data_IF_733548829170
#
_entry.id   IF_733548829170
#
_cell.length_a   1.000
_cell.length_b   1.000
_cell.length_c   1.000
_cell.angle_alpha   90.00
_cell.angle_beta   90.00
_cell.angle_gamma   90.00
#
_symmetry.space_group_name_H-M   'P 1'
#
loop_
_entity.id
_entity.type
_entity.pdbx_description
1 polymer ?
#
# COMPACT_ATOMS: atom_id res chain seq x y z
N UNK A 1 5.16 -10.25 5.59
CA UNK A 1 5.38 -9.76 4.56
C UNK A 1 3.49 -9.10 4.37
N UNK A 2 3.72 -8.45 3.91
CA UNK A 2 1.94 -7.63 3.51
C UNK A 2 1.54 -8.59 2.37
N UNK A 3 0.38 -9.51 2.80
CA UNK A 3 -0.78 -10.11 2.07
C UNK A 3 -0.69 -10.38 0.64
N UNK A 4 -1.11 -8.64 0.18
CA UNK A 4 -1.28 -8.38 -1.09
C UNK A 4 -0.36 -7.55 -1.86
N UNK A 5 1.28 -8.11 -1.69
CA UNK A 5 2.08 -7.37 -2.15
C UNK A 5 1.84 -6.86 -4.10
N UNK A 6 1.73 -6.18 -4.22
CA UNK A 6 2.41 -5.81 -5.92
C UNK A 6 3.56 -5.67 -6.56
N UNK A 7 3.89 -4.26 -6.12
CA UNK A 7 5.80 -4.31 -6.04
C UNK A 7 6.62 -4.11 -5.37
N UNK A 8 7.69 -4.54 -5.49
CA UNK A 8 9.05 -4.44 -4.46
C UNK A 8 9.81 -3.57 -5.54
N UNK A 9 10.34 -2.34 -4.56
CA UNK A 9 11.44 -1.84 -5.02
C UNK A 9 12.47 -1.69 -4.15
N UNK A 10 13.94 -1.62 -4.89
CA UNK A 10 15.36 -2.25 -3.96
C UNK A 10 16.41 -1.30 -4.31
N UNK A 11 16.32 -0.25 -3.23
CA UNK A 11 17.92 0.43 -3.29
C UNK A 11 19.38 -0.65 -3.16
N UNK A 12 19.96 -0.71 -3.75
CA UNK A 12 21.04 -1.35 -3.62
C UNK A 12 22.43 -0.34 -4.18
N UNK A 13 23.54 -0.92 -3.32
CA UNK A 13 24.70 0.26 -3.60
C UNK A 13 25.74 -0.41 -5.03
N UNK A 14 26.09 0.26 -5.15
CA UNK A 14 26.96 0.33 -6.68
C UNK A 14 27.91 -0.36 -6.95
N UNK A 15 28.70 -0.51 -5.74
CA UNK A 15 30.30 -1.26 -5.91
C UNK A 15 29.90 -2.32 -5.24
N UNK A 16 28.97 -2.80 -4.16
CA UNK A 16 28.99 -4.47 -3.41
C UNK A 16 27.19 -5.12 -3.81
N UNK A 17 26.43 -4.44 -4.65
CA UNK A 17 25.13 -4.92 -4.25
C UNK A 17 25.14 -5.13 -2.92
N UNK A 18 24.88 -4.31 -2.12
CA UNK A 18 24.16 -4.70 -0.82
C UNK A 18 23.04 -3.36 -0.73
N UNK A 19 22.43 -4.12 -0.24
CA UNK A 19 20.83 -3.83 0.10
C UNK A 19 20.88 -2.82 0.99
N UNK A 20 20.60 -1.39 0.49
CA UNK A 20 20.37 -0.19 1.40
C UNK A 20 19.03 0.36 1.91
N UNK A 21 17.91 -0.27 1.07
CA UNK A 21 16.73 0.37 0.96
C UNK A 21 15.61 -0.64 0.52
N UNK A 22 14.44 -0.75 0.95
CA UNK A 22 13.36 -1.16 0.40
C UNK A 22 11.78 -0.67 0.66
N UNK A 23 11.13 -0.42 -0.54
CA UNK A 23 9.42 -0.19 -0.91
C UNK A 23 8.90 -0.86 -0.80
N UNK A 24 7.83 -1.45 -0.04
CA UNK A 24 6.81 -2.20 -0.82
C UNK A 24 5.65 -1.91 -0.83
N UNK A 25 5.15 -1.83 -1.76
CA UNK A 25 3.88 -1.61 -2.42
C UNK A 25 2.77 -2.73 -2.49
N UNK A 26 1.30 -2.40 -1.40
CA UNK A 26 0.06 -3.51 -1.51
C UNK A 26 -0.86 -2.77 -2.61
N UNK A 27 -1.83 -3.93 -2.82
CA UNK A 27 -3.36 -3.44 -2.93
C UNK A 27 -3.77 -3.21 -1.32
N UNK A 28 -4.15 -1.94 -1.18
CA UNK A 28 -4.57 -1.34 0.33
C UNK A 28 -6.16 -2.28 0.68
N UNK A 29 -6.12 -3.03 2.24
CA UNK A 29 -7.34 -4.18 1.95
C UNK A 29 -8.51 -2.60 2.28
N UNK A 30 -8.19 -1.45 2.86
CA UNK A 30 -9.44 -1.09 2.56
C UNK A 30 -9.83 0.25 1.90
N UNK A 31 -9.62 0.65 0.10
CA UNK A 31 -9.58 1.48 -0.19
C UNK A 31 -10.15 3.17 0.33
N UNK A 32 -9.16 4.48 0.11
CA UNK A 32 -9.60 5.84 0.61
C UNK A 32 -11.07 6.50 -0.42
N UNK A 33 -11.31 5.78 -1.11
CA UNK A 33 -12.53 6.19 -2.11
C UNK A 33 -12.23 7.81 -2.27
N UNK A 34 -11.15 7.96 -2.46
CA UNK A 34 -10.24 9.66 -2.52
C UNK A 34 -11.04 10.19 -4.42
N UNK A 35 -10.46 9.23 -5.28
CA UNK A 35 -11.03 8.80 -6.87
C UNK A 35 -12.74 8.55 -7.34
N UNK A 36 -13.64 8.51 -6.08
CA UNK A 36 -15.01 7.63 -6.70
C UNK A 36 -14.37 6.12 -6.66
N UNK A 37 -15.40 5.41 -7.75
CA UNK A 37 -15.43 4.03 -7.40
C UNK A 37 -14.40 3.55 -8.32
N UNK A 38 -13.39 4.77 -9.10
CA UNK A 38 -12.37 4.03 -9.93
C UNK A 38 -11.06 4.15 -9.15
N UNK A 39 -11.64 3.89 -7.56
CA UNK A 39 -10.13 4.02 -6.78
C UNK A 39 -9.55 2.80 -6.25
N UNK A 40 -10.14 1.72 -6.26
CA UNK A 40 -9.68 0.38 -6.04
C UNK A 40 -9.05 0.18 -7.63
N UNK A 41 -8.57 0.59 -9.04
CA UNK A 41 -7.61 0.30 -9.59
C UNK A 41 -6.92 1.24 -9.58
N UNK A 42 -7.04 2.81 -9.49
CA UNK A 42 -5.89 3.40 -9.44
C UNK A 42 -4.85 3.61 -8.08
N UNK A 43 -5.61 3.28 -6.77
CA UNK A 43 -4.95 3.38 -5.54
C UNK A 43 -3.56 2.15 -5.88
N UNK A 44 -2.56 2.47 -4.65
CA UNK A 44 -1.79 1.37 -4.17
C UNK A 44 -1.20 1.89 -2.63
N UNK A 45 -0.92 1.09 -1.73
CA UNK A 45 -0.45 1.87 -0.58
C UNK A 45 0.79 1.16 -0.43
N UNK A 46 1.72 2.27 0.11
CA UNK A 46 3.01 1.98 0.81
C UNK A 46 2.88 1.58 2.23
N UNK A 47 3.04 -0.07 1.87
CA UNK A 47 2.39 -1.26 3.12
C UNK A 47 3.68 -1.48 3.79
N UNK A 48 5.18 -0.73 3.64
CA UNK A 48 6.16 -1.02 4.26
C UNK A 48 7.24 -0.48 3.25
N UNK A 49 8.38 0.37 4.35
CA UNK A 49 9.44 0.91 3.50
C UNK A 49 9.90 0.46 4.88
N UNK A 50 12.09 0.13 4.42
CA UNK A 50 12.97 0.66 5.21
C UNK A 50 14.35 1.02 4.68
N UNK A 51 15.12 1.45 5.35
CA UNK A 51 16.28 1.86 4.72
C UNK A 51 17.35 1.90 6.09
N UNK A 52 18.63 0.76 5.72
CA UNK A 52 19.45 1.14 6.64
C UNK A 52 20.19 2.68 7.59
N UNK A 53 20.72 2.37 8.32
CA UNK A 53 20.93 3.62 9.01
C UNK A 53 22.00 4.24 8.51
N UNK A 54 23.08 2.70 8.20
CA UNK A 54 24.48 4.14 7.33
C UNK A 54 23.95 4.16 5.79
N UNK A 55 22.76 3.89 5.13
CA UNK A 55 22.27 4.54 4.33
C UNK A 55 22.65 6.39 3.43
N UNK A 56 23.29 6.60 2.38
CA UNK A 56 22.84 7.95 2.30
C UNK A 56 21.28 8.95 2.65
N UNK A 57 21.66 9.78 3.04
CA UNK A 57 20.73 10.64 3.91
C UNK A 57 19.45 10.89 2.58
N UNK A 58 18.42 10.89 3.18
CA UNK A 58 17.06 11.07 2.08
C UNK A 58 16.83 9.70 1.07
N UNK A 59 17.78 9.00 1.13
CA UNK A 59 17.59 7.25 0.73
C UNK A 59 15.87 6.78 0.78
N UNK A 60 15.56 6.94 1.46
CA UNK A 60 13.65 6.54 1.85
C UNK A 60 12.92 7.82 1.03
N UNK A 61 12.99 8.35 1.12
CA UNK A 61 12.47 10.03 0.39
C UNK A 61 12.31 9.50 -1.33
N UNK A 62 13.69 9.69 -1.24
CA UNK A 62 14.38 9.03 -2.90
C UNK A 62 13.49 8.30 -3.70
N UNK A 63 13.62 6.80 -2.71
CA UNK A 63 13.09 5.47 -3.11
C UNK A 63 12.10 5.52 -2.96
N UNK A 64 11.05 6.20 -2.34
CA UNK A 64 9.25 6.07 -2.33
C UNK A 64 9.07 6.87 -4.03
N UNK A 65 9.31 8.36 -3.97
CA UNK A 65 9.56 9.44 -5.34
C UNK A 65 9.75 8.58 -6.50
N UNK A 66 10.80 7.72 -6.55
CA UNK A 66 11.33 6.75 -8.01
C UNK A 66 10.69 5.91 -7.98
N UNK A 67 9.81 5.14 -6.97
CA UNK A 67 8.75 4.15 -7.13
C UNK A 67 7.79 4.64 -7.76
N UNK A 68 7.23 5.57 -6.99
CA UNK A 68 5.70 6.40 -7.37
C UNK A 68 6.06 6.56 -9.08
N UNK A 69 7.57 7.79 -9.10
CA UNK A 69 7.68 7.95 -10.61
C UNK A 69 7.31 6.82 -11.64
N UNK A 70 7.78 5.50 -11.35
CA UNK A 70 7.68 4.56 -12.33
C UNK A 70 6.28 4.03 -12.40
N UNK A 71 6.01 3.63 -11.02
CA UNK A 71 4.21 3.29 -11.09
C UNK A 71 3.16 4.21 -11.52
N UNK A 72 3.51 5.44 -11.90
CA UNK A 72 3.01 6.31 -12.55
C UNK A 72 1.70 6.36 -13.94
N UNK A 73 2.09 5.36 -14.49
CA UNK A 73 1.63 4.70 -15.96
C UNK A 73 0.50 4.18 -15.26
N UNK A 74 0.34 3.32 -14.15
CA UNK A 74 -0.39 2.17 -13.75
C UNK A 74 -1.31 2.32 -12.49
N UNK A 75 -0.84 3.79 -11.98
CA UNK A 75 -1.70 4.14 -10.70
C UNK A 75 -1.49 5.62 -10.60
N UNK A 76 -2.48 5.93 -10.12
CA UNK A 76 -2.77 7.74 -9.48
C UNK A 76 -2.40 8.13 -8.06
N UNK A 77 -2.77 7.23 -7.53
CA UNK A 77 -2.97 7.68 -6.16
C UNK A 77 -2.27 6.97 -5.15
N UNK A 78 -1.44 7.04 -4.26
CA UNK A 78 -0.66 6.39 -3.22
C UNK A 78 -0.71 6.97 -2.27
N UNK A 79 -1.52 6.23 -1.33
CA UNK A 79 -1.45 6.26 0.60
C UNK A 79 -0.50 5.24 1.32
N UNK A 80 0.17 6.55 2.34
CA UNK A 80 0.81 6.21 3.55
C UNK A 80 0.59 5.76 4.62
N UNK A 81 0.92 5.74 5.69
CA UNK A 81 0.46 5.38 7.34
C UNK A 81 1.48 5.83 7.58
N UNK A 82 1.38 6.88 8.94
CA UNK A 82 2.35 7.06 9.46
C UNK A 82 1.66 6.30 11.21
N UNK A 83 2.75 5.47 11.91
CA UNK A 83 2.13 4.82 13.25
C UNK A 83 2.77 5.49 14.57
N UNK A 84 1.51 6.44 15.49
CA UNK A 84 2.52 6.99 16.47
C UNK A 84 2.92 5.79 17.19
N UNK A 85 3.01 4.91 17.46
CA UNK A 85 3.33 3.89 18.63
C UNK A 85 4.51 3.05 18.19
N UNK A 86 4.64 3.46 16.90
CA UNK A 86 6.27 2.74 16.03
C UNK A 86 7.23 3.91 16.27
N UNK A 87 7.01 5.42 17.15
CA UNK A 87 7.30 6.62 16.70
C UNK A 87 7.86 7.09 15.24
N UNK A 88 6.58 6.85 14.48
CA UNK A 88 6.60 7.32 12.93
C UNK A 88 5.55 8.54 12.63
N UNK A 89 5.91 9.56 13.03
CA UNK A 89 5.24 11.13 12.75
C UNK A 89 5.24 11.47 11.17
N UNK A 90 6.04 10.27 10.00
CA UNK A 90 5.44 10.59 8.50
C UNK A 90 6.48 11.65 8.15
N UNK A 91 7.32 12.28 8.74
CA UNK A 91 8.54 12.71 8.45
C UNK A 91 9.10 12.44 6.77
N UNK A 92 9.04 10.97 6.36
CA UNK A 92 9.08 10.70 5.16
C UNK A 92 8.42 11.04 3.98
N UNK A 93 6.83 11.11 4.27
CA UNK A 93 5.64 11.55 3.38
C UNK A 93 5.90 12.89 3.60
N UNK A 94 5.94 14.03 4.75
CA UNK A 94 6.07 15.37 4.54
C UNK A 94 7.49 15.64 3.57
N UNK A 95 8.52 15.07 3.55
CA UNK A 95 9.42 14.84 2.66
C UNK A 95 9.40 14.99 1.60
N UNK A 96 8.16 13.94 0.88
CA UNK A 96 8.38 13.31 -0.42
C UNK A 96 6.95 14.55 -0.87
N UNK A 97 6.39 15.29 -0.44
CA UNK A 97 5.33 16.57 -0.63
C UNK A 97 4.02 15.37 -0.70
N UNK A 98 3.24 14.87 0.16
CA UNK A 98 2.22 13.96 0.07
C UNK A 98 1.43 14.79 1.09
N UNK A 99 0.12 15.08 1.09
CA UNK A 99 -1.32 15.74 1.33
C UNK A 99 -1.30 14.69 2.68
N UNK A 100 -1.52 15.99 3.72
CA UNK A 100 -2.22 14.98 4.82
C UNK A 100 -3.39 15.29 5.43
N UNK A 101 -3.97 13.79 5.71
CA UNK A 101 -5.59 13.43 5.43
C UNK A 101 -6.09 13.50 6.85
N UNK A 102 -5.39 13.70 8.36
CA UNK A 102 -5.53 13.29 9.19
C UNK A 102 -5.37 12.59 10.00
N UNK A 103 -5.87 12.35 11.40
CA UNK A 103 -5.21 11.25 12.14
C UNK A 103 -6.40 10.14 12.79
N UNK A 104 -7.54 10.41 11.51
CA UNK A 104 -8.37 9.47 12.41
C UNK A 104 -8.56 8.13 11.71
N UNK A 105 -7.54 7.30 11.13
CA UNK A 105 -7.92 6.38 10.69
C UNK A 105 -6.68 5.21 11.77
N UNK A 106 -7.08 4.18 10.80
CA UNK A 106 -6.66 2.64 12.06
C UNK A 106 -7.83 2.24 12.66
N UNK A 107 -7.25 1.28 13.38
CA UNK A 107 -7.96 0.59 14.34
C UNK A 107 -7.86 1.03 15.62
N UNK A 108 -9.12 1.69 16.24
CA UNK A 108 -9.22 1.96 17.65
C UNK A 108 -9.12 1.20 18.65
N UNK A 109 -9.52 -0.42 18.77
CA UNK A 109 -9.32 -0.80 19.72
C UNK A 109 -8.45 -2.37 19.79
N UNK A 110 -7.26 -2.19 20.50
CA UNK A 110 -6.70 -4.05 20.24
C UNK A 110 -6.89 -4.69 21.66
N UNK A 111 -6.70 -6.18 21.43
CA UNK A 111 -7.00 -6.90 22.06
C UNK A 111 -5.91 -7.71 22.24
N UNK A 112 -5.71 -8.34 23.72
CA UNK A 112 -4.46 -9.17 23.84
C UNK A 112 -5.01 -10.34 24.69
N UNK A 113 -5.03 -11.68 24.48
CA UNK A 113 -5.51 -12.73 24.75
C UNK A 113 -4.52 -13.14 26.22
N UNK A 114 -4.84 -13.49 27.18
CA UNK A 114 -3.76 -13.24 28.77
C UNK A 114 -3.17 -14.59 28.49
N UNK A 115 -3.46 -15.41 27.94
CA UNK A 115 -2.77 -16.48 27.80
C UNK A 115 -1.46 -16.15 27.00
N UNK A 116 -1.34 -14.83 26.00
CA UNK A 116 -0.44 -15.22 25.05
C UNK A 116 -0.44 -13.10 25.28
N UNK A 117 0.17 -13.20 26.17
CA UNK A 117 0.68 -11.67 26.60
C UNK A 117 1.41 -10.61 25.70
N UNK A 118 2.15 -11.33 24.90
CA UNK A 118 2.84 -10.78 24.06
C UNK A 118 2.38 -10.32 22.83
N UNK A 119 1.33 -11.17 21.97
CA UNK A 119 0.16 -10.76 20.75
C UNK A 119 -0.69 -9.87 21.33
N UNK A 120 -0.30 -8.80 20.46
CA UNK A 120 -1.77 -7.92 20.60
C UNK A 120 -2.47 -7.68 18.98
N UNK A 121 -3.31 -8.24 18.84
CA UNK A 121 -4.49 -8.15 17.85
C UNK A 121 -5.38 -7.40 17.62
N UNK A 122 -5.92 -7.15 16.45
CA UNK A 122 -7.80 -6.85 16.30
C UNK A 122 -9.00 -7.26 16.01
N UNK A 123 -9.65 -6.80 16.09
CA UNK A 123 -11.29 -7.47 15.76
C UNK A 123 -11.27 -8.02 15.03
N UNK A 124 -10.34 -7.82 13.72
CA UNK A 124 -10.43 -9.06 12.76
C UNK A 124 -9.66 -10.57 12.97
N UNK A 125 -8.78 -10.31 13.91
CA UNK A 125 -8.46 -11.60 14.23
C UNK A 125 -9.25 -12.69 14.39
N UNK A 126 -10.11 -12.36 15.42
CA UNK A 126 -11.47 -12.65 16.35
C UNK A 126 -12.32 -13.46 15.51
N UNK A 127 -12.28 -12.64 13.98
CA UNK A 127 -13.46 -12.71 12.71
C UNK A 127 -12.66 -13.69 12.14
N UNK A 128 -11.52 -13.94 11.90
CA UNK A 128 -10.81 -15.33 10.76
C UNK A 128 -11.51 -16.42 10.94
N UNK A 129 -11.05 -17.13 9.55
CA UNK A 129 -11.69 -18.35 8.91
C UNK A 129 -10.80 -19.55 10.42
N UNK A 130 -9.56 -18.95 10.68
CA UNK A 130 -8.59 -20.07 11.61
C UNK A 130 -9.54 -20.01 13.40
N UNK A 131 -10.03 -18.62 13.62
CA UNK A 131 -10.67 -18.46 14.69
C UNK A 131 -11.59 -19.27 15.05
N UNK A 132 -12.58 -18.65 14.01
CA UNK A 132 -13.92 -19.74 14.13
C UNK A 132 -13.73 -21.37 13.86
N UNK A 133 -12.87 -21.63 12.95
CA UNK A 133 -12.44 -23.28 13.14
C UNK A 133 -12.15 -23.70 14.48
N UNK A 134 -11.26 -23.05 15.35
CA UNK A 134 -11.19 -23.57 16.91
C UNK A 134 -12.69 -23.48 17.31
N UNK A 135 -13.58 -22.53 17.03
CA UNK A 135 -14.39 -22.40 18.17
C UNK A 135 -15.31 -23.27 17.51
N UNK A 136 -15.31 -23.58 16.38
CA UNK A 136 -16.63 -25.09 15.99
C UNK A 136 -15.62 -26.42 16.66
N UNK A 137 -14.06 -26.58 16.71
CA UNK A 137 -13.72 -27.93 17.12
C UNK A 137 -14.08 -27.67 19.29
N UNK A 138 -14.05 -26.44 19.63
CA UNK A 138 -14.55 -26.34 21.09
C UNK A 138 -15.82 -26.61 21.30
N UNK A 139 -17.17 -26.00 20.24
CA UNK A 139 -17.95 -26.33 20.43
C UNK A 139 -18.67 -27.92 19.99
N UNK A 140 -17.64 -28.88 19.31
CA UNK A 140 -17.94 -29.68 19.06
C UNK A 140 -18.44 -29.96 17.52
N UNK A 141 -18.79 -29.27 17.00
CA UNK A 141 -19.28 -28.68 15.33
C UNK A 141 -18.52 -29.19 14.46
N UNK A 142 -19.09 -30.02 13.49
CA UNK A 142 -18.23 -30.29 12.13
C UNK A 142 -18.45 -29.15 11.12
N UNK A 143 -16.59 -28.64 10.89
CA UNK A 143 -16.30 -27.43 10.32
C UNK A 143 -16.68 -28.08 8.64
N UNK A 144 -17.28 -27.25 7.83
CA UNK A 144 -17.48 -27.04 6.37
C UNK A 144 -16.80 -26.14 5.83
N UNK A 145 -16.13 -26.31 4.75
CA UNK A 145 -14.93 -25.55 3.70
C UNK A 145 -16.18 -24.84 3.35
N UNK A 146 -17.25 -25.10 2.65
CA UNK A 146 -18.61 -24.21 1.96
C UNK A 146 -18.83 -22.84 3.03
N UNK A 147 -18.65 -23.02 4.14
CA UNK A 147 -19.20 -21.99 4.96
C UNK A 147 -18.03 -20.53 4.49
N UNK A 148 -16.64 -21.11 4.10
CA UNK A 148 -16.12 -19.98 4.07
C UNK A 148 -16.02 -19.89 2.73
N UNK A 149 -15.48 -18.06 2.24
CA UNK A 149 -14.71 -17.34 1.01
C UNK A 149 -13.33 -16.43 1.36
N UNK A 150 -12.31 -17.04 0.82
CA UNK A 150 -11.24 -16.64 1.19
C UNK A 150 -11.01 -16.74 2.72
N UNK A 151 -10.85 -15.51 3.08
CA UNK A 151 -10.79 -15.33 4.60
C UNK A 151 -11.80 -14.79 5.62
N UNK A 152 -13.13 -15.16 5.20
CA UNK A 152 -14.13 -14.10 5.65
C UNK A 152 -15.33 -15.82 5.41
N UNK A 153 -15.94 -15.49 6.82
CA UNK A 153 -17.20 -16.34 6.62
C UNK A 153 -18.50 -16.04 5.95
N UNK A 154 -19.40 -17.13 4.92
CA UNK A 154 -20.42 -16.53 4.47
C UNK A 154 -21.44 -17.31 5.37
N UNK A 155 -21.81 -16.63 6.01
CA UNK A 155 -23.13 -16.68 7.67
C UNK A 155 -24.38 -17.13 6.76
N UNK A 156 -24.77 -16.97 5.53
CA UNK A 156 -25.71 -17.55 5.31
C UNK A 156 -25.81 -19.22 4.74
N UNK A 157 -24.55 -19.59 4.79
CA UNK A 157 -24.42 -20.75 4.56
C UNK A 157 -24.25 -21.89 5.51
N UNK A 158 -24.40 -21.15 6.40
CA UNK A 158 -24.23 -22.00 7.76
C UNK A 158 -25.50 -21.97 8.29
N UNK A 159 -25.68 -23.11 9.17
CA UNK A 159 -26.91 -23.44 9.84
C UNK A 159 -26.98 -22.68 10.83
N UNK A 160 -28.34 -22.21 10.71
CA UNK A 160 -28.84 -21.09 12.41
C UNK A 160 -28.28 -21.43 13.03
N UNK A 161 -28.53 -22.46 13.76
CA UNK A 161 -27.77 -23.05 15.17
C UNK A 161 -26.73 -23.43 15.37
N UNK A 162 -25.49 -23.43 14.17
CA UNK A 162 -24.24 -23.22 14.34
C UNK A 162 -23.94 -21.89 14.34
N UNK A 163 -24.18 -21.31 13.61
CA UNK A 163 -23.85 -20.24 13.68
C UNK A 163 -24.52 -19.26 14.79
N UNK A 164 -25.14 -19.70 15.75
CA UNK A 164 -25.40 -18.72 17.08
C UNK A 164 -24.56 -19.21 17.89
N UNK A 165 -24.12 -20.40 17.85
CA UNK A 165 -23.20 -20.57 18.60
C UNK A 165 -21.63 -20.37 18.56
N UNK A 166 -21.31 -20.05 17.41
CA UNK A 166 -20.05 -19.47 16.79
C UNK A 166 -19.69 -18.12 17.30
N UNK A 167 -21.41 -17.26 16.92
CA UNK A 167 -21.22 -15.93 17.75
C UNK A 167 -21.50 -15.83 19.33
N UNK A 168 -21.68 -16.90 19.84
CA UNK A 168 -21.50 -16.59 21.15
C UNK A 168 -19.91 -16.78 21.36
N UNK A 169 -19.60 -18.25 20.69
CA UNK A 169 -18.08 -18.42 21.23
C UNK A 169 -17.20 -17.27 21.03
N UNK A 170 -17.40 -16.35 19.73
CA UNK A 170 -16.70 -15.26 19.39
C UNK A 170 -16.84 -14.22 20.67
N UNK A 171 -17.76 -14.02 21.28
CA UNK A 171 -17.86 -12.96 22.06
C UNK A 171 -17.26 -13.45 23.67
N UNK A 172 -17.73 -14.98 23.63
CA UNK A 172 -16.87 -15.46 25.10
C UNK A 172 -15.27 -14.74 24.75
N UNK A 173 -14.52 -15.40 23.72
CA UNK A 173 -13.12 -15.35 23.73
C UNK A 173 -12.76 -13.71 23.57
N UNK A 174 -13.84 -12.68 23.09
CA UNK A 174 -13.85 -11.32 23.02
C UNK A 174 -13.54 -10.52 24.50
N UNK A 175 -14.46 -11.49 25.30
CA UNK A 175 -14.50 -10.51 26.61
C UNK A 175 -13.62 -11.16 27.37
N UNK A 176 -13.46 -12.20 27.06
CA UNK A 176 -11.74 -12.77 28.20
C UNK A 176 -10.53 -12.39 27.98
N UNK A 177 -10.57 -11.06 26.62
CA UNK A 177 -9.36 -10.65 26.04
C UNK A 177 -9.50 -9.16 26.92
N UNK A 178 -7.83 -9.19 27.21
CA UNK A 178 -7.43 -7.43 27.66
C UNK A 178 -7.78 -6.38 26.68
N UNK A 179 -8.56 -5.55 26.69
CA UNK A 179 -8.55 -4.11 25.93
C UNK A 179 -7.82 -2.89 26.08
N UNK A 180 -7.35 -2.32 25.16
CA UNK A 180 -6.45 -1.26 25.09
C UNK A 180 -6.93 -0.48 24.00
N UNK A 181 -7.32 0.98 24.08
CA UNK A 181 -7.13 1.72 22.88
C UNK A 181 -6.07 2.04 22.18
N UNK A 182 -6.01 2.10 21.16
CA UNK A 182 -4.67 1.92 20.24
C UNK A 182 -4.74 3.30 19.86
N UNK A 183 -3.26 4.12 19.31
CA UNK A 183 -3.08 5.37 18.97
C UNK A 183 -3.69 5.66 17.56
N UNK A 184 -4.44 7.06 17.04
CA UNK A 184 -4.72 7.23 15.79
C UNK A 184 -3.60 7.23 14.66
N UNK A 185 -3.71 6.83 13.51
CA UNK A 185 -2.70 6.68 12.65
C UNK A 185 -3.13 8.28 11.87
N UNK A 186 -2.27 8.31 11.26
CA UNK A 186 -2.09 9.39 10.96
C UNK A 186 -1.75 8.63 8.64
N UNK A 187 -2.53 9.51 8.32
CA UNK A 187 -2.98 9.28 6.97
C UNK A 187 -2.47 9.85 5.83
N UNK A 188 -1.78 9.69 4.64
CA UNK A 188 -0.97 10.83 3.92
C UNK A 188 -1.78 9.85 2.35
N UNK A 189 -1.59 10.97 1.53
CA UNK A 189 -1.71 10.92 0.64
C UNK A 189 -0.67 11.40 -0.77
N UNK A 190 -0.43 10.98 -1.98
CA UNK A 190 0.15 11.43 -2.80
C UNK A 190 -0.96 11.15 -4.22
N UNK A 191 -0.85 12.31 -4.39
CA UNK A 191 -2.19 12.00 -6.23
C UNK A 191 -1.09 12.88 -7.14
N UNK A 192 -1.32 12.31 -8.15
CA UNK A 192 -0.60 12.27 -9.74
C UNK A 192 -1.83 12.93 -10.76
N UNK A 193 -2.84 12.56 -10.40
CA UNK A 193 -4.28 13.08 -10.89
C UNK A 193 -3.83 14.65 -11.69
N UNK A 194 -4.44 15.51 -13.17
CA UNK A 194 -3.77 16.69 -13.36
C UNK A 194 -3.98 17.39 -12.80
N UNK A 195 -4.82 17.37 -12.12
CA UNK A 195 -5.23 19.01 -11.19
C UNK A 195 -4.18 19.00 -9.74
N UNK A 196 -4.13 18.39 -9.03
CA UNK A 196 -2.59 18.06 -8.42
C UNK A 196 -1.15 18.93 -8.37
N UNK A 197 -0.80 18.85 -9.71
CA UNK A 197 0.40 19.66 -10.26
C UNK A 197 0.49 20.84 -10.28
N UNK A 198 -0.98 21.42 -10.67
CA UNK A 198 -0.93 22.76 -10.88
C UNK A 198 -1.13 23.54 -9.05
N UNK A 199 -1.46 22.88 -8.20
CA UNK A 199 -1.29 23.44 -6.25
C UNK A 199 -0.44 23.06 -5.89
N UNK A 200 0.79 22.37 -6.35
CA UNK A 200 1.77 22.07 -5.59
C UNK A 200 3.33 22.36 -6.11
N UNK A 201 3.16 22.74 -7.52
CA UNK A 201 3.73 24.00 -7.92
C UNK A 201 5.23 23.38 -8.31
N UNK A 202 5.18 21.80 -8.08
CA UNK A 202 6.51 21.23 -8.52
C UNK A 202 7.53 21.43 -10.15
N UNK A 203 8.07 21.73 -10.26
CA UNK A 203 8.25 21.72 -12.03
C UNK A 203 8.67 20.37 -12.45
N UNK A 204 8.22 19.55 -13.07
CA UNK A 204 8.58 18.15 -13.84
C UNK A 204 10.37 19.38 -14.24
N UNK A 205 11.22 18.21 -13.35
CA UNK A 205 12.91 18.39 -13.63
C UNK A 205 12.85 17.33 -15.33
N UNK A 206 12.16 17.69 -16.50
CA UNK A 206 12.08 17.16 -17.53
C UNK A 206 12.75 15.98 -17.54
N UNK A 207 12.48 14.93 -18.32
CA UNK A 207 13.18 14.23 -19.37
C UNK A 207 11.74 12.71 -20.03
N UNK A 208 10.83 13.45 -20.61
CA UNK A 208 9.74 12.53 -21.04
C UNK A 208 8.46 12.74 -21.53
N UNK A 209 8.48 12.79 -22.80
CA UNK A 209 7.82 13.38 -23.77
C UNK A 209 5.92 13.04 -23.16
N UNK A 210 4.95 13.91 -23.80
CA UNK A 210 3.47 13.43 -23.69
C UNK A 210 3.28 11.70 -23.94
N UNK A 211 3.00 10.40 -23.14
CA UNK A 211 2.53 9.73 -23.35
C UNK A 211 0.75 10.04 -23.39
N UNK A 212 0.51 9.23 -24.84
CA UNK A 212 -0.89 9.74 -25.24
C UNK A 212 -1.96 8.74 -24.23
N UNK A 213 -2.84 9.30 -23.71
CA UNK A 213 -4.19 8.94 -23.55
C UNK A 213 -4.53 8.53 -24.84
N UNK A 214 -5.72 7.16 -24.29
CA UNK A 214 -6.42 6.76 -25.71
C UNK A 214 -7.43 8.13 -25.32
N UNK A 215 -7.96 8.41 -26.50
CA UNK A 215 -9.04 8.52 -26.80
C UNK A 215 -9.89 8.22 -28.57
N UNK A 216 -10.73 7.88 -28.25
CA UNK A 216 -11.00 7.46 -29.79
C UNK A 216 -11.66 8.34 -30.27
N UNK A 217 -11.38 8.37 -31.77
CA UNK A 217 -12.38 9.27 -32.46
C UNK A 217 -11.96 10.73 -32.97
N UNK A 218 -11.86 10.97 -34.42
CA UNK A 218 -12.52 11.90 -35.03
C UNK A 218 -11.38 13.73 -35.27
N UNK A 219 -11.04 13.74 -35.53
CA UNK A 219 -10.57 14.91 -36.44
C UNK A 219 -9.21 14.65 -37.83
N UNK A 220 -10.03 14.48 -38.74
CA UNK A 220 -8.75 14.49 -40.03
C UNK A 220 -8.94 16.00 -40.08
N UNK A 221 -7.95 16.40 -40.68
CA UNK A 221 -6.92 17.65 -41.19
C UNK A 221 -5.64 17.98 -41.06
N UNK A 222 -5.43 18.09 -42.27
CA UNK A 222 -4.16 18.05 -43.06
C UNK A 222 -3.19 19.68 -42.70
N UNK A 223 -1.60 19.50 -42.29
CA UNK A 223 -0.89 20.33 -43.07
C UNK A 223 0.96 19.64 -42.68
N UNK A 224 1.58 19.05 -43.76
CA UNK A 224 2.89 19.60 -44.35
C UNK A 224 3.76 20.62 -43.42
N UNK A 225 4.89 18.95 -43.51
CA UNK A 225 6.58 19.57 -43.82
C UNK A 225 7.42 20.37 -43.22
N UNK A 226 7.99 19.78 -42.56
CA UNK A 226 10.51 20.66 -42.36
C UNK A 226 11.05 19.76 -41.51
N UNK A 227 12.01 19.97 -42.06
CA UNK A 227 12.96 18.90 -41.57
C UNK A 227 13.69 18.55 -40.24
N UNK A 228 15.03 18.18 -40.28
CA UNK A 228 15.33 17.81 -38.71
C UNK A 228 16.45 18.27 -38.84
N UNK A 229 17.55 18.20 -37.28
CA UNK A 229 18.98 18.85 -36.93
C UNK A 229 19.10 19.92 -36.19
N UNK A 230 19.86 19.49 -35.25
CA UNK A 230 20.71 19.00 -34.71
C UNK A 230 20.69 19.59 -33.22
N UNK A 231 21.70 18.86 -32.29
CA UNK A 231 22.55 19.49 -30.89
C UNK A 231 22.79 18.69 -30.58
N UNK A 232 24.30 18.58 -30.13
CA UNK A 232 24.78 17.13 -29.02
C UNK A 232 24.92 18.22 -27.57
N UNK A 233 24.73 17.36 -26.94
CA UNK A 233 24.71 17.89 -25.58
C UNK A 233 25.99 16.88 -24.67
N UNK A 234 27.09 17.40 -24.82
CA UNK A 234 28.22 16.96 -23.75
C UNK A 234 27.80 17.33 -22.45
N UNK A 235 27.82 16.26 -21.75
CA UNK A 235 27.57 16.59 -19.99
C UNK A 235 28.32 15.20 -19.40
N UNK A 236 29.77 15.31 -18.74
CA UNK A 236 29.79 15.61 -17.67
C UNK A 236 29.88 14.78 -16.15
N UNK A 237 30.86 13.87 -16.09
CA UNK A 237 31.21 12.89 -14.75
C UNK A 237 30.65 13.44 -13.49
N UNK A 238 30.18 12.98 -13.02
CA UNK A 238 30.60 13.18 -11.65
C UNK A 238 30.32 11.89 -10.80
N UNK A 239 31.52 11.93 -10.21
CA UNK A 239 31.57 10.27 -9.12
C UNK A 239 31.04 10.66 -8.10
N UNK A 240 29.84 9.99 -8.20
CA UNK A 240 29.05 9.88 -6.19
C UNK A 240 28.76 8.58 -6.26
N UNK A 241 28.94 7.88 -5.40
CA UNK A 241 29.01 6.59 -4.87
C UNK A 241 26.68 6.29 -4.74
N UNK A 242 26.43 5.93 -5.76
CA UNK A 242 25.28 6.21 -5.79
C UNK A 242 24.49 4.93 -5.67
N UNK A 243 23.37 4.83 -5.32
CA UNK A 243 22.33 3.79 -5.49
C UNK A 243 21.74 3.39 -6.99
N UNK A 244 21.76 2.23 -6.90
CA UNK A 244 20.75 1.75 -8.23
C UNK A 244 19.69 1.51 -7.45
N UNK A 245 18.11 1.86 -8.36
CA UNK A 245 16.95 1.29 -7.89
C UNK A 245 16.76 -0.01 -8.98
N UNK A 246 16.17 -1.20 -8.33
CA UNK A 246 15.55 -2.09 -8.96
C UNK A 246 14.39 -2.14 -8.55
N UNK A 247 13.11 -2.29 -9.40
CA UNK A 247 12.00 -2.62 -9.80
C UNK A 247 11.64 -3.91 -10.29
N UNK A 248 11.52 -4.71 -9.32
CA UNK A 248 10.54 -6.46 -9.30
C UNK A 248 9.01 -5.74 -9.54
N UNK A 249 8.52 -5.62 -10.56
CA UNK A 249 6.71 -5.90 -10.73
C UNK A 249 5.95 -7.45 -10.87
N UNK A 250 5.85 -8.33 -9.98
CA UNK A 250 4.87 -9.17 -10.00
C UNK A 250 3.78 -9.39 -10.77
N UNK A 251 3.94 -9.71 -12.26
CA UNK A 251 2.61 -9.54 -12.72
C UNK A 251 1.71 -10.57 -12.50
N UNK A 252 0.99 -10.48 -11.38
CA UNK A 252 -0.47 -10.82 -10.68
C UNK A 252 -1.40 -11.61 -11.94
N UNK A 253 -1.39 -12.58 -12.50
CA UNK A 253 -2.63 -12.59 -13.14
C UNK A 253 -4.19 -12.77 -12.47
N UNK A 254 -4.35 -11.87 -12.63
CA UNK A 254 -6.18 -12.07 -11.71
C UNK A 254 -6.73 -12.88 -12.53
N UNK A 255 -6.38 -14.12 -11.66
CA UNK A 255 -7.47 -15.29 -12.66
C UNK A 255 -8.96 -15.49 -11.86
N UNK A 256 -10.17 -15.26 -12.85
CA UNK A 256 -10.94 -14.84 -12.61
C UNK A 256 -11.66 -15.68 -11.53
#
# INVERSE_FOLDING_TARGET
>A
MPQQATHRFVARTKRFDILAGVVVMSVPTAFSKLLGDYTPKLERLISRGASISWAPKNLASWLITRSIGWMAHQFRLFIGYSDPEAKEVGRVYQACNFMFLGHDYGTTVLYCDPERPDEWFTDRHVRHRTAYQKYAAEAGIPWKDEWVEGHRLVWERIPPGFAAILKRKEEEYKSRCIERTAAPKGKYAYDLTEDHLLVTGAPRRGRGGPHPLMSSEVERRRCRRGSPLSCLTKIGRTSGGGCRLRGEGSRGVLRP
#
